data_IF_902117642674
#
_entry.id   IF_902117642674
#
_cell.length_a   1.000
_cell.length_b   1.000
_cell.length_c   1.000
_cell.angle_alpha   90.00
_cell.angle_beta   90.00
_cell.angle_gamma   90.00
#
_symmetry.space_group_name_H-M   'P 1'
#
loop_
_entity.id
_entity.type
_entity.pdbx_description
1 polymer ?
#
# COMPACT_ATOMS: atom_id res chain seq x y z
N UNK A 1 7.22 -7.52 31.72
CA UNK A 1 5.96 -7.33 31.62
C UNK A 1 5.08 -8.12 30.04
N UNK A 2 4.14 -8.29 29.93
CA UNK A 2 3.21 -8.90 29.07
C UNK A 2 2.34 -7.80 28.82
N UNK A 3 1.93 -7.99 27.04
CA UNK A 3 0.81 -7.45 26.66
C UNK A 3 -0.22 -7.92 25.95
N UNK A 4 -1.34 -7.87 25.91
CA UNK A 4 -2.40 -8.55 25.72
C UNK A 4 -2.60 -8.44 24.20
N UNK A 5 -2.23 -7.21 23.72
CA UNK A 5 -2.15 -7.01 21.97
C UNK A 5 -1.09 -5.98 21.93
N UNK A 6 -0.09 -6.18 20.95
CA UNK A 6 0.32 -5.63 19.95
C UNK A 6 -0.52 -5.01 18.79
N UNK A 7 -0.31 -4.14 18.16
CA UNK A 7 -0.91 -3.37 16.53
C UNK A 7 0.49 -3.10 15.83
N UNK A 8 0.71 -3.22 15.06
CA UNK A 8 1.77 -3.39 13.94
C UNK A 8 0.45 -2.55 12.76
N UNK A 9 0.93 -1.03 12.50
CA UNK A 9 0.30 -0.28 11.45
C UNK A 9 1.99 -0.35 10.78
N UNK A 10 1.04 -0.25 9.07
CA UNK A 10 1.72 -0.11 8.06
C UNK A 10 2.54 -1.59 8.35
N UNK A 11 2.17 -2.52 8.19
CA UNK A 11 2.53 -3.59 8.50
C UNK A 11 3.18 -4.64 7.36
N UNK A 12 2.77 -3.68 6.46
CA UNK A 12 3.44 -4.54 4.56
C UNK A 12 4.69 -3.71 4.12
N UNK A 13 5.00 -2.65 5.26
CA UNK A 13 6.26 -2.18 4.96
C UNK A 13 7.51 -2.39 5.80
N UNK A 14 6.86 -3.15 6.23
CA UNK A 14 7.79 -4.19 7.78
C UNK A 14 8.01 -5.62 7.11
N UNK A 15 9.11 -5.87 6.92
CA UNK A 15 9.60 -7.06 6.40
C UNK A 15 9.73 -8.03 7.51
N UNK A 16 9.13 -9.13 7.19
CA UNK A 16 9.23 -10.53 8.45
C UNK A 16 10.25 -10.33 9.08
N UNK A 17 11.33 -10.44 9.30
CA UNK A 17 12.93 -10.47 10.02
C UNK A 17 12.96 -9.19 11.08
N UNK A 18 12.24 -8.21 11.00
CA UNK A 18 12.34 -6.93 11.69
C UNK A 18 11.25 -7.24 12.75
N UNK A 19 10.15 -7.72 12.64
CA UNK A 19 9.56 -8.46 13.81
C UNK A 19 9.55 -9.67 14.29
N UNK A 20 10.92 -10.42 14.00
CA UNK A 20 11.03 -11.57 14.56
C UNK A 20 11.03 -11.31 16.17
N UNK A 21 11.86 -10.49 16.22
CA UNK A 21 12.16 -9.79 17.90
C UNK A 21 11.18 -9.49 18.72
N UNK A 22 10.10 -8.84 18.24
CA UNK A 22 8.56 -8.37 18.71
C UNK A 22 7.84 -9.80 18.61
N UNK A 23 7.81 -10.64 18.04
CA UNK A 23 6.86 -11.91 17.69
C UNK A 23 7.82 -12.60 18.92
N UNK A 24 8.75 -12.88 18.82
CA UNK A 24 9.64 -14.31 19.68
C UNK A 24 9.98 -13.30 21.49
N UNK A 25 9.41 -12.64 21.55
CA UNK A 25 9.78 -11.55 22.77
C UNK A 25 9.48 -12.73 24.08
N UNK A 26 9.79 -12.35 25.10
CA UNK A 26 9.14 -13.47 26.04
C UNK A 26 9.27 -12.82 27.34
N UNK A 27 8.19 -13.12 28.36
CA UNK A 27 8.37 -12.29 29.55
C UNK A 27 9.38 -13.60 30.54
N UNK A 28 9.60 -12.38 31.96
CA UNK A 28 10.78 -13.22 32.26
C UNK A 28 10.18 -14.69 33.04
N UNK A 29 9.39 -14.93 32.90
CA UNK A 29 8.80 -16.47 33.21
C UNK A 29 9.13 -17.49 32.02
N UNK A 30 9.50 -16.85 30.82
CA UNK A 30 9.36 -17.70 30.02
C UNK A 30 8.45 -17.35 28.46
N UNK A 31 7.11 -16.94 29.12
CA UNK A 31 6.11 -17.26 28.24
C UNK A 31 5.40 -15.96 27.33
N UNK A 32 5.16 -15.87 26.15
CA UNK A 32 4.81 -14.88 25.28
C UNK A 32 4.81 -13.65 25.92
N UNK A 33 5.29 -12.51 25.98
CA UNK A 33 5.11 -11.58 25.91
C UNK A 33 3.63 -10.67 25.40
N UNK A 34 3.50 -11.02 24.27
CA UNK A 34 2.18 -11.03 23.63
C UNK A 34 1.47 -11.77 23.07
N UNK A 35 0.28 -11.31 23.61
CA UNK A 35 -0.97 -12.70 23.47
C UNK A 35 -1.40 -12.47 22.34
N UNK A 36 -1.37 -11.43 21.71
CA UNK A 36 -2.00 -11.31 20.30
C UNK A 36 -1.75 -9.70 19.65
N UNK A 37 -1.37 -10.35 18.01
CA UNK A 37 -1.41 -9.30 16.96
C UNK A 37 -1.86 -8.88 16.53
N UNK A 38 -2.29 -7.35 15.98
CA UNK A 38 -3.31 -6.67 14.65
C UNK A 38 -2.42 -6.17 14.07
N UNK A 39 -2.26 -6.84 12.80
CA UNK A 39 -1.62 -6.23 11.88
C UNK A 39 -2.22 -5.54 10.24
N UNK A 40 -1.93 -3.72 10.90
CA UNK A 40 -2.94 -3.21 9.45
C UNK A 40 -1.70 -2.56 8.91
N UNK A 41 -2.24 -2.53 7.68
CA UNK A 41 -1.20 -2.62 6.06
C UNK A 41 -2.43 -2.86 5.04
N UNK A 42 -1.43 -2.20 3.58
CA UNK A 42 -2.55 -2.50 2.80
C UNK A 42 -1.29 -2.94 1.47
N UNK A 43 -1.31 -4.02 1.09
CA UNK A 43 -0.67 -4.91 0.17
C UNK A 43 -0.80 -4.17 -1.61
N UNK A 44 -1.53 -3.80 -1.62
CA UNK A 44 -1.57 -2.57 -2.82
C UNK A 44 -1.01 -1.40 -3.13
N UNK A 45 -0.49 -1.36 -1.76
CA UNK A 45 0.54 -0.02 -1.83
C UNK A 45 1.70 -0.43 -2.00
N UNK A 46 2.80 0.70 -2.14
CA UNK A 46 4.33 0.16 -1.97
C UNK A 46 4.91 -0.44 -0.58
N UNK A 47 5.26 -1.45 -1.49
CA UNK A 47 6.00 -2.64 -0.42
C UNK A 47 7.31 -1.76 0.25
N UNK A 48 7.65 -2.53 1.56
CA UNK A 48 9.19 -2.16 2.06
C UNK A 48 10.27 -2.05 0.91
N UNK A 49 11.18 -0.88 0.87
CA UNK A 49 12.34 -0.98 0.07
C UNK A 49 13.14 -1.83 0.47
N UNK A 50 13.86 -2.84 -0.82
CA UNK A 50 14.75 -4.26 -0.43
C UNK A 50 15.50 -3.44 -1.45
N UNK A 51 17.31 -3.64 -1.00
CA UNK A 51 18.16 -3.43 -1.79
C UNK A 51 18.90 -4.42 -2.54
N UNK A 52 18.29 -5.82 -1.73
CA UNK A 52 19.17 -7.40 -2.10
C UNK A 52 18.18 -7.63 -3.99
N UNK A 53 18.77 -8.19 -4.71
CA UNK A 53 18.60 -8.65 -5.64
C UNK A 53 16.91 -10.25 -5.25
N UNK A 54 16.19 -10.27 -6.28
CA UNK A 54 15.59 -11.41 -5.90
C UNK A 54 15.85 -12.60 -5.27
N UNK A 55 17.22 -13.40 -6.06
CA UNK A 55 17.93 -14.40 -6.12
C UNK A 55 18.97 -14.07 -4.61
N UNK A 56 19.43 -13.18 -3.90
CA UNK A 56 20.01 -12.75 -2.62
C UNK A 56 18.71 -13.03 -1.39
N UNK A 57 17.47 -12.78 -1.46
CA UNK A 57 16.52 -12.81 -0.68
C UNK A 57 15.51 -13.96 -0.67
N UNK A 58 15.65 -14.95 -1.81
CA UNK A 58 15.08 -16.43 -2.05
C UNK A 58 15.50 -16.84 -0.72
N UNK A 59 14.56 -17.99 -0.39
CA UNK A 59 14.43 -18.62 1.07
C UNK A 59 14.55 -20.58 0.51
N UNK A 60 15.43 -21.17 0.36
CA UNK A 60 15.81 -22.19 0.07
C UNK A 60 15.22 -23.62 0.79
N UNK A 61 15.10 -23.23 2.20
CA UNK A 61 14.62 -24.24 3.27
C UNK A 61 13.38 -24.43 3.13
N UNK A 62 13.11 -25.94 3.02
CA UNK A 62 11.56 -26.38 2.90
C UNK A 62 10.74 -26.31 4.14
N UNK A 63 11.63 -26.03 5.61
CA UNK A 63 10.87 -25.84 6.38
C UNK A 63 10.17 -24.02 6.31
N UNK A 64 10.71 -23.61 6.16
CA UNK A 64 9.96 -22.15 5.90
C UNK A 64 9.27 -21.95 5.01
N UNK A 65 9.54 -22.66 3.31
CA UNK A 65 8.60 -22.48 2.48
C UNK A 65 7.31 -23.39 2.50
N UNK A 66 7.43 -24.63 3.69
CA UNK A 66 6.21 -25.21 4.40
C UNK A 66 5.12 -24.05 4.72
N UNK A 67 5.85 -23.21 5.57
CA UNK A 67 4.80 -21.98 6.50
C UNK A 67 4.57 -20.71 5.35
N UNK A 68 4.82 -20.73 4.06
CA UNK A 68 4.54 -19.75 3.27
C UNK A 68 5.61 -18.77 3.15
N UNK A 69 6.82 -19.02 3.97
CA UNK A 69 8.17 -18.36 3.42
C UNK A 69 8.92 -18.47 2.66
N UNK A 70 8.37 -18.21 1.24
CA UNK A 70 9.24 -18.06 0.26
C UNK A 70 10.49 -16.70 -0.07
N UNK A 71 10.24 -15.96 0.27
CA UNK A 71 11.36 -14.76 -0.17
C UNK A 71 11.23 -13.85 1.51
N UNK A 72 12.54 -13.46 1.58
CA UNK A 72 13.04 -12.59 2.63
C UNK A 72 12.33 -11.18 2.68
N UNK A 73 11.78 -10.78 1.19
CA UNK A 73 11.61 -9.52 0.44
C UNK A 73 10.04 -8.93 1.21
N UNK A 74 9.13 -10.34 1.24
CA UNK A 74 7.49 -10.54 1.76
C UNK A 74 7.87 -9.46 3.08
N UNK A 75 6.75 -9.11 3.76
CA UNK A 75 6.15 -8.80 4.81
C UNK A 75 5.23 -9.84 5.04
N UNK A 76 5.31 -10.37 6.71
CA UNK A 76 4.71 -10.95 7.37
C UNK A 76 2.78 -10.84 7.02
N UNK A 77 2.58 -9.77 6.86
CA UNK A 77 1.24 -9.42 6.16
C UNK A 77 1.06 -9.72 5.04
N UNK A 78 1.64 -9.31 3.90
CA UNK A 78 1.93 -10.33 2.83
C UNK A 78 1.52 -11.86 2.77
N UNK A 79 2.32 -12.57 3.72
CA UNK A 79 2.43 -13.76 3.83
C UNK A 79 1.43 -14.55 4.25
N UNK A 80 1.39 -14.07 5.84
CA UNK A 80 -0.08 -14.37 6.45
C UNK A 80 -1.56 -14.11 5.53
N UNK A 81 -1.76 -12.87 5.15
CA UNK A 81 -2.73 -12.60 3.93
C UNK A 81 -3.24 -13.47 2.89
N UNK A 82 -1.84 -14.55 1.95
CA UNK A 82 -1.63 -15.10 1.49
C UNK A 82 -2.32 -16.62 1.49
N UNK A 83 -2.14 -16.62 2.68
CA UNK A 83 -1.96 -18.01 3.26
C UNK A 83 -3.69 -18.25 4.44
N UNK A 84 -4.31 -17.05 4.22
CA UNK A 84 -5.42 -16.89 4.53
C UNK A 84 -6.50 -17.13 4.01
N UNK A 85 -5.83 -16.06 2.51
CA UNK A 85 -7.08 -15.45 1.44
C UNK A 85 -7.00 -16.87 0.48
N UNK A 86 -5.77 -17.94 0.38
CA UNK A 86 -5.73 -18.76 -0.56
C UNK A 86 -6.96 -20.31 0.34
N UNK A 87 -7.45 -20.40 1.44
CA UNK A 87 -7.70 -21.10 2.25
C UNK A 87 -9.83 -20.50 2.20
N UNK A 88 -10.23 -19.76 0.94
CA UNK A 88 -11.77 -19.15 1.46
C UNK A 88 -12.58 -20.05 1.50
N UNK A 89 -12.22 -21.60 1.26
CA UNK A 89 -13.41 -22.14 1.71
C UNK A 89 -14.17 -22.61 3.27
N UNK A 90 -12.90 -22.15 4.02
CA UNK A 90 -13.57 -22.45 5.59
C UNK A 90 -14.25 -20.90 5.87
N UNK A 91 -15.51 -21.31 6.60
CA UNK A 91 -16.13 -19.72 7.72
C UNK A 91 -15.22 -19.43 8.72
N UNK A 92 -13.89 -20.30 9.06
CA UNK A 92 -13.01 -19.78 9.97
C UNK A 92 -11.88 -19.12 9.47
N UNK A 93 -11.46 -19.37 8.02
CA UNK A 93 -10.76 -17.98 7.92
C UNK A 93 -11.14 -16.63 7.81
N UNK A 94 -12.17 -16.58 7.07
CA UNK A 94 -12.66 -14.99 7.27
C UNK A 94 -13.07 -14.01 8.05
N UNK A 95 -12.72 -14.52 9.70
CA UNK A 95 -12.64 -13.99 10.83
C UNK A 95 -10.76 -13.59 11.33
N UNK A 96 -10.18 -14.01 10.13
CA UNK A 96 -8.57 -13.42 10.45
C UNK A 96 -8.38 -11.91 9.65
N UNK A 97 -9.15 -11.71 9.14
CA UNK A 97 -8.43 -10.13 8.06
C UNK A 97 -10.15 -10.15 7.50
N UNK A 98 -10.14 -8.61 7.59
CA UNK A 98 -11.18 -8.25 7.16
C UNK A 98 -10.06 -6.69 5.97
N UNK A 99 -11.63 -6.32 5.33
CA UNK A 99 -10.76 -4.88 4.31
C UNK A 99 -11.68 -3.84 5.20
N UNK A 100 -10.90 -2.42 5.35
CA UNK A 100 -11.84 -1.46 5.75
C UNK A 100 -11.81 -0.54 4.42
N UNK A 101 -12.83 -0.48 3.73
CA UNK A 101 -13.59 -0.27 2.50
C UNK A 101 -14.34 1.25 2.66
N UNK A 102 -13.95 2.22 3.59
CA UNK A 102 -14.28 3.23 3.90
C UNK A 102 -13.14 4.20 3.65
N UNK A 103 -12.80 5.34 2.88
CA UNK A 103 -12.12 5.62 3.04
C UNK A 103 -12.70 7.63 3.17
N UNK A 104 -11.41 8.42 3.54
CA UNK A 104 -12.13 9.40 4.27
C UNK A 104 -11.27 10.63 3.34
N UNK A 105 -9.83 9.94 3.08
CA UNK A 105 -8.67 11.00 2.13
C UNK A 105 -8.81 11.65 0.86
N UNK A 106 -9.38 10.38 -0.01
CA UNK A 106 -9.44 11.17 -1.60
C UNK A 106 -10.09 11.40 -2.08
N UNK A 107 -10.52 12.82 -3.26
CA UNK A 107 -11.67 12.84 -3.72
C UNK A 107 -11.62 11.73 -4.56
N UNK A 108 -13.36 11.79 -4.98
CA UNK A 108 -14.14 10.68 -5.20
C UNK A 108 -13.31 10.32 -7.00
N UNK A 109 -12.84 11.42 -7.65
CA UNK A 109 -12.23 11.39 -9.16
C UNK A 109 -11.30 10.64 -9.22
N UNK A 110 -10.06 11.35 -7.90
CA UNK A 110 -8.46 10.68 -7.47
C UNK A 110 -8.82 9.14 -7.30
N UNK A 111 -9.67 9.15 -6.48
CA UNK A 111 -10.35 7.63 -5.91
C UNK A 111 -10.50 6.99 -7.00
N UNK A 112 -11.14 6.87 -7.93
CA UNK A 112 -12.28 5.74 -8.85
C UNK A 112 -10.69 5.02 -9.24
N UNK A 113 -9.61 5.60 -10.05
CA UNK A 113 -8.68 4.65 -10.76
C UNK A 113 -8.18 3.70 -9.81
N UNK A 114 -7.50 4.12 -8.65
CA UNK A 114 -6.91 2.59 -7.81
C UNK A 114 -8.04 2.08 -7.11
N UNK A 115 -9.49 2.58 -7.13
CA UNK A 115 -10.68 1.45 -6.80
C UNK A 115 -10.39 0.77 -7.27
N UNK A 116 -11.40 1.23 -8.64
CA UNK A 116 -11.52 0.27 -9.57
C UNK A 116 -10.06 -1.46 -9.94
N UNK A 117 -8.95 -0.51 -10.21
CA UNK A 117 -7.17 -1.32 -10.73
C UNK A 117 -7.43 -2.31 -9.42
N UNK A 118 -7.21 -2.03 -8.06
CA UNK A 118 -6.81 -2.46 -6.90
C UNK A 118 -7.85 -2.99 -5.86
N UNK A 119 -9.13 -2.56 -5.41
CA UNK A 119 -9.88 -2.83 -4.96
C UNK A 119 -11.20 -2.86 -5.69
N UNK A 120 -11.05 -3.70 -6.29
CA UNK A 120 -12.50 -4.02 -7.33
C UNK A 120 -13.71 -3.44 -6.82
N UNK A 121 -13.46 -1.81 -7.04
CA UNK A 121 -14.84 -1.37 -6.69
C UNK A 121 -15.19 -0.83 -5.34
N UNK A 122 -14.30 -1.63 -4.52
CA UNK A 122 -15.23 -1.82 -2.80
C UNK A 122 -15.10 -0.35 -2.14
N UNK A 123 -14.19 0.70 -2.81
CA UNK A 123 -13.83 1.29 -1.31
C UNK A 123 -14.71 2.46 -1.81
N UNK A 124 -15.33 2.95 -0.60
CA UNK A 124 -16.38 4.25 -0.60
C UNK A 124 -16.11 5.33 0.12
N UNK A 125 -16.29 6.83 -0.68
CA UNK A 125 -15.90 7.67 -0.23
C UNK A 125 -17.11 8.09 1.51
N UNK A 126 -16.48 8.88 2.19
CA UNK A 126 -17.09 8.90 3.90
C UNK A 126 -17.65 10.07 3.63
N UNK A 127 -17.69 11.12 2.39
CA UNK A 127 -18.42 12.09 2.04
C UNK A 127 -18.42 13.35 2.19
N UNK A 128 -16.85 13.19 3.11
CA UNK A 128 -16.71 14.66 3.87
C UNK A 128 -16.72 15.90 2.29
N UNK A 129 -16.31 17.28 2.85
CA UNK A 129 -16.18 17.94 1.83
C UNK A 129 -15.41 18.39 0.94
N UNK A 130 -13.97 17.94 1.24
CA UNK A 130 -13.00 17.92 -0.16
C UNK A 130 -13.13 16.47 -0.73
N UNK A 131 -13.73 15.41 -0.39
CA UNK A 131 -14.21 14.52 -1.53
C UNK A 131 -14.71 14.61 -2.23
N UNK A 132 -15.76 15.33 -2.43
CA UNK A 132 -16.92 15.81 -3.16
C UNK A 132 -16.54 17.62 -3.87
N UNK A 133 -16.10 18.06 -3.39
CA UNK A 133 -15.45 19.58 -3.65
C UNK A 133 -15.56 19.28 -5.33
N UNK A 134 -15.85 20.64 -6.18
CA UNK A 134 -15.26 20.53 -7.33
C UNK A 134 -14.15 21.66 -7.34
N UNK A 135 -13.16 21.61 -8.40
CA UNK A 135 -12.39 22.36 -8.75
C UNK A 135 -13.49 23.33 -10.04
N UNK A 136 -12.75 25.12 -9.37
CA UNK A 136 -13.54 25.79 -10.15
C UNK A 136 -11.98 26.69 -10.60
N UNK A 137 -12.34 26.89 -11.81
CA UNK A 137 -11.45 28.09 -12.34
C UNK A 137 -11.25 29.24 -12.34
N UNK A 138 -10.24 30.00 -11.93
CA UNK A 138 -10.07 31.37 -11.81
C UNK A 138 -10.53 32.31 -12.80
N UNK A 139 -10.99 33.38 -11.75
CA UNK A 139 -11.62 34.49 -13.39
C UNK A 139 -10.48 34.37 -13.78
N UNK A 140 -11.01 35.36 -15.65
CA UNK A 140 -9.47 35.19 -16.44
C UNK A 140 -8.72 34.00 -16.80
N UNK A 141 -9.18 32.93 -16.47
CA UNK A 141 -8.47 31.68 -17.39
C UNK A 141 -9.60 31.03 -18.00
N UNK A 142 -10.83 31.06 -18.34
CA UNK A 142 -12.23 30.74 -19.33
C UNK A 142 -11.42 30.34 -20.76
N UNK A 143 -10.34 31.54 -21.44
CA UNK A 143 -9.71 31.05 -22.63
C UNK A 143 -8.63 30.04 -22.35
N UNK A 144 -8.24 30.19 -21.70
CA UNK A 144 -6.78 29.26 -21.16
C UNK A 144 -6.65 27.65 -22.05
N UNK A 145 -5.79 27.41 -22.71
CA UNK A 145 -5.93 25.89 -23.75
C UNK A 145 -5.44 24.92 -22.95
N UNK A 146 -5.10 25.18 -20.83
CA UNK A 146 -5.29 23.95 -19.96
C UNK A 146 -6.66 24.14 -19.48
N UNK A 147 -7.56 25.25 -19.99
CA UNK A 147 -8.55 25.31 -18.77
C UNK A 147 -9.65 23.79 -17.86
N UNK A 148 -9.56 23.36 -19.26
CA UNK A 148 -10.08 22.07 -18.70
C UNK A 148 -9.08 20.87 -17.88
N UNK A 149 -7.67 21.31 -18.00
CA UNK A 149 -6.84 20.47 -17.27
C UNK A 149 -6.79 20.96 -15.51
N UNK A 150 -7.13 22.63 -15.66
CA UNK A 150 -7.17 23.33 -14.46
C UNK A 150 -8.16 22.71 -13.51
N UNK A 151 -9.14 22.60 -14.10
CA UNK A 151 -10.48 22.41 -13.22
C UNK A 151 -10.23 20.23 -13.10
N UNK A 152 -10.15 19.79 -13.81
CA UNK A 152 -9.72 18.33 -13.64
C UNK A 152 -8.59 18.23 -12.19
N UNK A 153 -9.14 16.70 -11.54
CA UNK A 153 -8.48 16.08 -10.42
C UNK A 153 -7.42 15.34 -11.02
N UNK A 154 -7.93 14.69 -11.90
CA UNK A 154 -6.88 14.05 -12.69
C UNK A 154 -6.96 14.42 -14.57
N UNK A 155 -5.72 14.34 -15.03
CA UNK A 155 -5.34 14.47 -15.95
C UNK A 155 -4.04 14.13 -16.24
N UNK A 156 -3.93 13.42 -17.90
CA UNK A 156 -2.86 13.11 -18.28
C UNK A 156 -2.56 14.33 -19.43
N UNK A 157 -1.46 14.19 -19.26
CA UNK A 157 -0.48 15.10 -20.46
C UNK A 157 0.72 14.68 -20.67
N UNK A 158 0.15 14.20 -22.22
CA UNK A 158 1.55 13.73 -22.81
C UNK A 158 2.60 14.34 -22.89
N UNK A 159 3.64 13.96 -22.68
CA UNK A 159 5.14 14.55 -22.53
C UNK A 159 5.59 13.74 -23.84
N UNK A 160 6.74 14.19 -24.84
CA UNK A 160 7.68 13.54 -25.58
C UNK A 160 8.72 13.28 -24.56
N UNK A 161 9.37 11.99 -24.61
CA UNK A 161 10.46 11.70 -24.10
C UNK A 161 11.53 12.23 -24.54
N UNK A 162 12.82 12.61 -23.64
CA UNK A 162 13.79 13.22 -23.81
C UNK A 162 14.43 12.13 -24.44
N UNK A 163 15.80 12.43 -25.48
CA UNK A 163 16.44 11.55 -25.84
C UNK A 163 17.38 11.30 -24.18
N UNK A 164 17.93 10.08 -24.11
CA UNK A 164 18.76 10.05 -22.29
C UNK A 164 19.75 11.20 -22.26
N UNK A 165 19.34 11.86 -21.43
CA UNK A 165 19.90 13.18 -20.78
C UNK A 165 21.11 12.24 -19.38
N UNK A 166 21.79 12.98 -19.43
CA UNK A 166 22.83 12.37 -18.54
C UNK A 166 22.54 12.00 -17.21
N UNK A 167 21.11 12.41 -16.39
CA UNK A 167 20.24 11.50 -15.41
C UNK A 167 18.62 11.24 -15.60
N UNK A 168 18.85 10.04 -15.34
CA UNK A 168 17.38 9.15 -15.34
C UNK A 168 16.58 10.30 -14.70
N UNK A 169 16.84 11.21 -13.92
CA UNK A 169 15.68 11.69 -13.09
C UNK A 169 14.92 13.35 -13.44
N UNK A 170 15.63 13.38 -14.82
CA UNK A 170 15.50 15.11 -14.84
C UNK A 170 14.88 15.19 -16.24
N UNK A 171 13.49 15.37 -16.64
CA UNK A 171 12.71 15.88 -17.46
C UNK A 171 12.19 16.97 -17.87
N UNK A 172 13.22 17.82 -18.50
CA UNK A 172 12.90 19.20 -19.09
C UNK A 172 11.37 19.63 -19.74
N UNK A 173 11.33 19.06 -20.48
CA UNK A 173 9.72 18.84 -21.24
C UNK A 173 9.00 19.01 -20.07
N UNK A 174 8.94 17.84 -19.04
CA UNK A 174 8.07 17.70 -18.04
C UNK A 174 7.64 18.66 -17.16
N UNK A 175 8.77 19.55 -17.04
CA UNK A 175 9.08 20.46 -16.19
C UNK A 175 8.13 22.05 -16.55
N UNK A 176 8.10 22.27 -17.89
CA UNK A 176 7.99 23.17 -18.85
C UNK A 176 6.27 22.87 -18.72
N UNK A 177 5.73 21.46 -18.52
CA UNK A 177 4.34 21.41 -18.91
C UNK A 177 3.98 21.81 -17.68
N UNK A 178 4.24 21.69 -16.50
CA UNK A 178 4.06 22.08 -14.64
C UNK A 178 4.17 22.98 -14.29
N UNK A 179 4.78 24.15 -14.94
CA UNK A 179 5.30 25.24 -15.16
C UNK A 179 4.51 26.38 -15.00
#
# INVERSE_FOLDING_TARGET
>A
KTFDVAIVDEATQILEPQLLGLLCARNVVGNNAIGKFILIGDHKQLPAVVLQSESQSEVCEECLQSIGLYNLKDSLFERLYRTVSANHSSPTTQRFYDMLCRQGRMNVEVARFPNHAFYGGLLEAVGLPHQQGELVLAPGLENDEFADVLVSRVAFLPSVPETPSQSAKINHSEAQLTA
#
